data_IF_852897480260
#
_entry.id   IF_852897480260
#
_cell.length_a   1.000
_cell.length_b   1.000
_cell.length_c   1.000
_cell.angle_alpha   90.00
_cell.angle_beta   90.00
_cell.angle_gamma   90.00
#
_symmetry.space_group_name_H-M   'P 1'
#
loop_
_entity.id
_entity.type
_entity.pdbx_description
1 polymer ?
#
# COMPACT_ATOMS: atom_id res chain seq x y z
N UNK A 1 2.42 23.63 2.75
CA UNK A 1 3.34 22.75 2.22
C UNK A 1 3.01 21.19 2.54
N UNK A 2 2.13 20.93 3.21
CA UNK A 2 1.78 19.72 3.25
C UNK A 2 1.28 18.65 1.98
N UNK A 3 0.19 19.67 1.54
CA UNK A 3 -0.38 19.22 0.25
C UNK A 3 0.63 18.64 -0.76
N UNK A 4 1.50 19.58 -1.06
CA UNK A 4 2.61 18.99 -1.82
C UNK A 4 3.72 18.19 -1.50
N UNK A 5 3.35 17.88 -0.30
CA UNK A 5 4.38 17.12 0.38
C UNK A 5 3.40 15.16 -0.23
N UNK A 6 2.01 15.25 0.08
CA UNK A 6 1.01 14.06 -0.23
C UNK A 6 1.46 13.63 -1.96
N UNK A 7 1.25 15.00 -2.16
CA UNK A 7 0.77 14.98 -4.08
C UNK A 7 2.04 14.50 -4.89
N UNK A 8 3.44 15.27 -4.20
CA UNK A 8 4.73 14.55 -4.42
C UNK A 8 5.14 12.71 -4.04
N UNK A 9 4.42 12.51 -2.95
CA UNK A 9 4.73 11.29 -2.60
C UNK A 9 3.31 10.02 -3.49
N UNK A 10 2.46 10.74 -3.69
CA UNK A 10 1.13 9.95 -4.54
C UNK A 10 2.10 9.86 -5.83
N UNK A 11 2.85 10.71 -6.24
CA UNK A 11 3.35 10.94 -7.69
C UNK A 11 4.38 9.61 -7.65
N UNK A 12 5.56 9.77 -6.39
CA UNK A 12 6.87 8.55 -6.76
C UNK A 12 5.67 7.00 -6.43
N UNK A 13 4.65 6.73 -5.41
CA UNK A 13 3.68 5.88 -5.74
C UNK A 13 3.80 5.21 -6.84
N UNK A 14 2.71 6.14 -7.32
CA UNK A 14 2.26 5.60 -9.08
C UNK A 14 3.73 5.28 -9.96
N UNK A 15 5.01 6.10 -9.28
CA UNK A 15 5.74 5.51 -10.51
C UNK A 15 6.31 4.36 -9.65
N UNK A 16 6.15 4.20 -8.83
CA UNK A 16 6.59 2.38 -8.01
C UNK A 16 5.45 1.44 -8.25
N UNK A 17 4.33 1.65 -8.51
CA UNK A 17 3.03 0.72 -8.76
C UNK A 17 3.53 0.36 -10.81
N UNK A 18 3.73 1.45 -10.79
CA UNK A 18 3.95 0.99 -12.43
C UNK A 18 4.89 0.28 -13.04
N UNK A 19 6.03 0.77 -12.23
CA UNK A 19 6.86 0.08 -12.32
C UNK A 19 6.57 -1.18 -11.39
N UNK A 20 6.16 -1.96 -10.71
CA UNK A 20 5.87 -3.35 -10.61
C UNK A 20 5.13 -3.69 -11.52
N UNK A 21 4.17 -3.27 -11.76
CA UNK A 21 3.47 -3.87 -12.97
C UNK A 21 4.01 -3.53 -14.43
N UNK A 22 5.15 -2.98 -14.67
CA UNK A 22 5.84 -3.76 -15.93
C UNK A 22 5.96 -4.46 -16.17
N UNK A 23 5.84 -5.52 -15.30
CA UNK A 23 5.79 -6.95 -14.94
C UNK A 23 8.08 -7.59 -15.57
N UNK A 24 8.54 -6.66 -14.41
CA UNK A 24 9.84 -6.85 -14.43
C UNK A 24 9.94 -8.42 -13.50
N UNK A 25 11.26 -9.03 -13.26
CA UNK A 25 11.36 -10.28 -12.67
C UNK A 25 11.25 -10.21 -11.22
N UNK A 26 10.59 -11.08 -10.66
CA UNK A 26 9.74 -10.98 -9.36
C UNK A 26 11.34 -10.49 -7.87
N UNK A 27 12.43 -10.09 -8.32
CA UNK A 27 12.95 -9.70 -7.72
C UNK A 27 12.98 -8.27 -8.03
N UNK A 28 12.90 -7.46 -8.78
CA UNK A 28 12.93 -6.25 -9.05
C UNK A 28 11.60 -5.68 -8.82
N UNK A 29 10.21 -6.56 -8.98
CA UNK A 29 9.24 -5.91 -8.58
C UNK A 29 8.77 -5.89 -6.69
N UNK A 30 9.54 -6.88 -5.92
CA UNK A 30 9.83 -6.98 -5.08
C UNK A 30 10.23 -5.87 -4.25
N UNK A 31 11.85 -5.20 -4.98
CA UNK A 31 12.16 -3.70 -4.40
C UNK A 31 11.15 -2.53 -4.80
N UNK A 32 10.47 -2.31 -6.12
CA UNK A 32 9.84 -1.84 -6.29
C UNK A 32 8.30 -2.01 -5.44
N UNK A 33 7.85 -2.87 -4.95
CA UNK A 33 6.64 -2.73 -4.02
C UNK A 33 7.22 -2.74 -2.62
N UNK A 34 8.52 -2.71 -2.21
CA UNK A 34 9.01 -2.12 -1.07
C UNK A 34 8.94 -1.19 -0.71
N UNK A 35 9.07 0.33 -1.99
CA UNK A 35 9.77 1.45 -2.43
C UNK A 35 7.90 2.17 -2.12
N UNK A 36 7.60 1.62 -2.78
CA UNK A 36 5.51 2.11 -3.35
C UNK A 36 5.25 2.01 -1.68
N UNK A 37 5.21 0.54 -1.14
CA UNK A 37 4.89 0.37 0.08
C UNK A 37 5.13 1.48 1.39
N UNK A 38 6.24 1.56 1.41
CA UNK A 38 7.00 2.71 2.37
C UNK A 38 6.46 4.34 2.01
N UNK A 39 6.38 4.51 0.49
CA UNK A 39 5.72 5.40 0.48
C UNK A 39 4.40 5.57 0.86
N UNK A 40 3.24 4.62 0.63
CA UNK A 40 2.01 4.78 0.99
C UNK A 40 2.18 4.67 2.45
N UNK A 41 2.65 4.41 3.25
CA UNK A 41 2.85 4.46 4.98
C UNK A 41 3.10 5.56 4.87
N UNK A 42 4.11 6.65 4.37
CA UNK A 42 4.33 7.77 4.62
C UNK A 42 3.25 8.73 4.09
N UNK A 43 2.54 8.61 3.22
CA UNK A 43 1.01 9.40 2.99
C UNK A 43 0.10 8.84 4.31
N UNK A 44 -0.43 7.94 4.60
CA UNK A 44 -1.05 7.59 5.87
C UNK A 44 -0.72 8.18 6.98
N UNK A 45 0.44 8.31 7.58
CA UNK A 45 1.20 9.28 8.59
C UNK A 45 1.38 10.64 8.47
N UNK A 46 1.02 11.09 6.92
CA UNK A 46 1.01 12.26 6.50
C UNK A 46 -0.38 12.98 6.85
N UNK A 47 -1.41 12.29 6.62
CA UNK A 47 -3.02 12.39 7.04
C UNK A 47 -3.28 12.25 8.65
N UNK A 48 -2.30 12.39 9.39
CA UNK A 48 -2.42 12.16 10.96
C UNK A 48 -2.73 10.29 11.15
N UNK A 49 -2.92 9.99 10.33
CA UNK A 49 -3.04 8.41 10.66
C UNK A 49 -1.98 7.47 10.98
N UNK A 50 -1.55 7.92 12.36
CA UNK A 50 0.11 7.35 12.51
C UNK A 50 -0.31 5.71 12.86
N UNK A 51 -1.02 5.09 14.21
CA UNK A 51 -1.29 3.91 13.76
C UNK A 51 -1.24 2.81 12.88
N UNK A 52 -2.56 3.28 11.87
CA UNK A 52 -2.87 2.53 10.49
C UNK A 52 -1.57 2.13 10.04
N UNK A 53 -0.95 3.36 9.71
CA UNK A 53 0.30 3.76 8.97
C UNK A 53 1.29 2.52 9.09
N UNK A 54 1.82 2.35 10.62
CA UNK A 54 2.71 1.47 11.06
C UNK A 54 2.46 0.19 10.99
N UNK A 55 0.67 -0.35 11.47
CA UNK A 55 0.24 -1.57 10.91
C UNK A 55 0.69 -2.03 9.77
N UNK A 56 0.64 -1.13 8.80
CA UNK A 56 0.95 -1.14 6.94
C UNK A 56 1.83 -1.99 7.15
N UNK A 57 3.18 -0.67 7.23
CA UNK A 57 4.61 -0.85 7.74
C UNK A 57 5.21 -2.10 7.64
N UNK A 58 4.34 -2.35 9.00
CA UNK A 58 4.85 -4.07 10.09
C UNK A 58 4.23 -5.18 9.07
N UNK A 59 2.88 -5.45 8.68
CA UNK A 59 2.58 -6.17 8.24
C UNK A 59 2.98 -6.57 6.54
N UNK A 60 2.59 -5.39 5.93
CA UNK A 60 3.19 -5.47 4.54
C UNK A 60 4.15 -5.47 4.20
N UNK A 61 5.03 -4.64 4.70
CA UNK A 61 6.60 -4.76 4.31
C UNK A 61 7.17 -5.73 5.12
N UNK A 62 7.32 -5.77 6.26
CA UNK A 62 7.61 -6.85 7.48
C UNK A 62 7.42 -8.26 6.86
N UNK A 63 6.04 -8.31 7.35
CA UNK A 63 5.47 -9.90 6.82
C UNK A 63 5.48 -10.23 5.33
N UNK A 64 3.98 -9.49 4.49
CA UNK A 64 4.09 -10.32 3.23
C UNK A 64 5.52 -10.13 2.20
N UNK A 65 6.01 -9.31 2.24
CA UNK A 65 7.18 -8.72 1.02
C UNK A 65 8.68 -9.55 1.51
N UNK A 66 8.60 -9.99 3.00
CA UNK A 66 9.86 -10.91 3.06
C UNK A 66 9.28 -12.07 2.44
N UNK A 67 8.10 -12.83 2.64
CA UNK A 67 7.76 -14.13 1.80
C UNK A 67 7.99 -13.89 0.96
N UNK A 68 7.42 -12.88 -0.04
CA UNK A 68 7.32 -12.42 -1.92
C UNK A 68 9.00 -12.86 -2.09
N UNK A 69 9.86 -12.29 -1.42
CA UNK A 69 11.34 -12.54 -1.43
C UNK A 69 11.88 -13.70 -1.40
N UNK A 70 11.27 -14.46 -0.08
CA UNK A 70 11.59 -16.31 -0.24
C UNK A 70 11.64 -16.87 -1.42
N UNK A 71 9.73 -16.63 -1.91
CA UNK A 71 9.08 -17.41 -2.82
C UNK A 71 10.35 -16.92 -4.46
N UNK A 72 9.80 -15.10 -4.59
CA UNK A 72 10.99 -14.88 -5.59
C UNK A 72 12.40 -15.84 -5.58
N UNK A 73 13.23 -15.86 -4.66
CA UNK A 73 14.54 -16.13 -4.52
C UNK A 73 14.53 -18.21 -5.20
N UNK A 74 13.17 -18.73 -4.84
CA UNK A 74 13.00 -20.05 -5.47
C UNK A 74 12.86 -20.03 -7.09
N UNK A 75 12.35 -18.73 -7.48
CA UNK A 75 11.47 -18.49 -8.68
C UNK A 75 13.16 -18.02 -9.75
N UNK A 76 14.56 -18.13 -9.07
CA UNK A 76 15.16 -16.81 -9.42
C UNK A 76 15.32 -17.77 -11.40
N UNK A 77 15.11 -17.33 -12.38
CA UNK A 77 15.86 -17.33 -13.77
C UNK A 77 17.52 -16.88 -13.29
N UNK A 78 18.26 -17.57 -14.18
CA UNK A 78 19.57 -16.76 -14.57
C UNK A 78 19.57 -15.97 -15.24
N UNK A 79 19.36 -14.84 -16.04
CA UNK A 79 19.16 -14.17 -16.74
C UNK A 79 18.05 -13.31 -16.15
N UNK A 80 17.53 -12.09 -14.86
CA UNK A 80 16.54 -12.05 -14.63
C UNK A 80 16.46 -10.76 -15.72
N UNK A 81 14.75 -10.66 -16.46
CA UNK A 81 14.59 -9.35 -16.99
C UNK A 81 14.44 -8.15 -16.93
N UNK A 82 15.00 -7.06 -16.96
CA UNK A 82 15.36 -5.77 -16.93
C UNK A 82 13.93 -5.02 -17.40
N UNK A 83 14.19 -3.61 -16.75
CA UNK A 83 12.88 -2.87 -17.32
C UNK A 83 13.59 -2.34 -18.40
N UNK A 84 14.29 -2.02 -18.49
CA UNK A 84 14.78 -1.04 -20.11
C UNK A 84 14.14 -1.58 -21.44
N UNK A 85 13.85 -2.71 -21.06
CA UNK A 85 13.23 -3.21 -22.80
C UNK A 85 12.21 -3.41 -23.22
N UNK A 86 11.54 -2.64 -22.05
CA UNK A 86 9.51 -3.23 -21.86
C UNK A 86 9.35 -1.54 -22.51
N UNK A 87 9.17 -1.09 -23.92
CA UNK A 87 8.35 -0.35 -24.30
C UNK A 87 7.36 0.36 -23.95
N UNK A 88 6.64 -0.97 -23.63
CA UNK A 88 5.23 -0.76 -23.04
C UNK A 88 5.10 -0.37 -21.85
N UNK A 89 6.09 -0.31 -20.77
CA UNK A 89 6.43 -0.32 -19.41
C UNK A 89 6.07 1.03 -19.51
N UNK A 90 7.31 1.86 -20.24
CA UNK A 90 7.34 3.49 -20.56
C UNK A 90 6.05 3.84 -21.12
N UNK A 91 5.49 3.27 -21.99
CA UNK A 91 4.30 4.04 -22.33
C UNK A 91 3.10 3.87 -21.65
N UNK A 92 3.18 2.89 -20.56
CA UNK A 92 2.20 2.82 -19.50
C UNK A 92 2.45 4.38 -18.19
N UNK A 93 3.60 4.56 -18.35
CA UNK A 93 4.58 5.51 -17.17
C UNK A 93 4.22 6.63 -17.57
N UNK A 94 4.50 7.22 -18.87
CA UNK A 94 4.35 8.66 -19.55
C UNK A 94 2.41 8.39 -19.41
N UNK A 95 1.65 7.85 -20.14
CA UNK A 95 0.35 8.36 -19.70
C UNK A 95 0.35 8.50 -18.05
N UNK A 96 0.68 7.77 -17.17
CA UNK A 96 0.15 7.94 -15.84
C UNK A 96 0.47 9.17 -15.49
N UNK A 97 1.25 9.35 -15.79
CA UNK A 97 2.13 10.72 -15.24
C UNK A 97 1.25 12.43 -16.37
N UNK A 98 1.04 12.09 -17.44
CA UNK A 98 0.31 12.78 -17.83
C UNK A 98 -1.26 13.03 -17.46
N UNK A 99 -1.94 11.71 -16.73
CA UNK A 99 -3.09 11.76 -16.12
C UNK A 99 -3.26 12.62 -15.04
N UNK A 100 -2.01 12.51 -14.23
CA UNK A 100 -1.95 12.90 -13.00
C UNK A 100 -1.20 14.39 -13.34
N UNK A 101 -0.61 15.20 -13.44
CA UNK A 101 -0.25 16.20 -14.19
C UNK A 101 -1.63 17.33 -14.65
N UNK A 102 -2.72 16.11 -15.57
CA UNK A 102 -3.85 16.81 -16.25
C UNK A 102 -4.91 16.86 -14.17
N UNK A 103 -4.59 16.21 -13.87
CA UNK A 103 -5.24 16.28 -12.57
C UNK A 103 -5.05 17.21 -11.60
N UNK A 104 -4.04 17.29 -11.20
CA UNK A 104 -3.27 18.77 -10.68
C UNK A 104 -3.54 19.90 -11.62
N UNK A 105 -3.68 20.01 -12.41
CA UNK A 105 -3.64 21.61 -13.50
C UNK A 105 -4.84 21.58 -13.42
N UNK A 106 -5.82 20.12 -13.50
CA UNK A 106 -7.68 20.61 -13.47
C UNK A 106 -7.81 21.33 -12.02
N UNK A 107 -7.28 20.60 -11.19
CA UNK A 107 -7.17 20.99 -9.75
C UNK A 107 -6.86 22.76 -9.51
N UNK A 108 -6.09 23.11 -10.59
CA UNK A 108 -5.74 24.64 -10.32
C UNK A 108 -7.14 26.06 -10.46
N UNK A 109 -8.04 25.13 -10.64
CA UNK A 109 -9.68 25.88 -10.24
C UNK A 109 -10.61 25.46 -10.14
N UNK A 110 -10.54 24.13 -10.00
CA UNK A 110 -11.77 24.06 -8.86
C UNK A 110 -11.12 23.87 -7.37
N UNK A 111 -11.80 24.79 -6.93
CA UNK A 111 -12.11 24.93 -5.46
C UNK A 111 -13.01 23.35 -5.21
N UNK A 112 -12.30 22.63 -4.96
CA UNK A 112 -12.22 21.22 -4.00
C UNK A 112 -12.10 21.73 -2.42
N UNK A 113 -13.24 22.79 -2.00
CA UNK A 113 -13.94 22.74 -0.96
C UNK A 113 -14.54 21.92 -1.03
N UNK A 114 -14.38 21.10 0.33
CA UNK A 114 -15.12 20.17 0.91
C UNK A 114 -15.02 18.75 0.41
N UNK A 115 -13.61 18.16 1.03
CA UNK A 115 -13.12 16.77 1.33
C UNK A 115 -12.19 16.75 2.47
N UNK A 116 -10.92 17.88 2.77
CA UNK A 116 -10.83 17.74 3.82
C UNK A 116 -10.93 18.24 5.13
N UNK A 117 -12.20 19.41 5.07
CA UNK A 117 -12.66 20.19 5.92
C UNK A 117 -13.81 18.82 6.59
N UNK A 118 -14.26 17.72 5.83
CA UNK A 118 -15.25 16.57 5.73
C UNK A 118 -14.90 16.02 7.09
N UNK A 119 -13.26 15.77 7.35
CA UNK A 119 -12.73 15.01 8.59
C UNK A 119 -12.90 15.63 9.83
N UNK A 120 -12.78 16.71 9.84
CA UNK A 120 -12.70 17.70 11.47
C UNK A 120 -13.59 18.24 12.15
N UNK A 121 -15.11 17.83 11.82
CA UNK A 121 -16.21 18.80 12.51
C UNK A 121 -16.81 18.50 13.95
N UNK A 122 -15.96 16.74 14.11
CA UNK A 122 -16.68 16.37 15.26
C UNK A 122 -15.33 16.28 16.50
N UNK A 123 -14.82 16.88 17.10
CA UNK A 123 -14.15 17.14 18.20
C UNK A 123 -13.17 16.35 18.52
N UNK A 124 -12.09 17.83 19.18
CA UNK A 124 -10.48 16.97 19.09
C UNK A 124 -11.03 15.97 20.54
N UNK A 125 -11.32 15.17 20.60
CA UNK A 125 -11.22 14.32 21.52
C UNK A 125 -10.12 13.91 22.41
N UNK A 126 -9.64 13.99 23.42
CA UNK A 126 -8.33 13.70 24.13
C UNK A 126 -7.56 12.24 23.46
N UNK A 127 -7.49 11.68 23.13
CA UNK A 127 -7.43 10.32 22.39
C UNK A 127 -7.44 10.29 20.63
N UNK A 128 -6.65 10.15 20.13
CA UNK A 128 -6.38 9.94 18.96
C UNK A 128 -7.28 8.72 18.30
N UNK A 129 -8.07 9.77 17.38
CA UNK A 129 -8.87 8.56 16.72
C UNK A 129 -8.62 7.63 15.87
N UNK A 130 -8.13 7.03 15.61
CA UNK A 130 -7.32 6.09 14.95
C UNK A 130 -7.15 4.98 16.01
N UNK A 131 -6.67 5.04 17.35
CA UNK A 131 -6.42 4.34 18.44
C UNK A 131 -7.54 4.27 19.03
N UNK A 132 -8.46 4.59 19.11
CA UNK A 132 -10.10 4.41 19.61
C UNK A 132 -10.62 3.61 18.52
N UNK A 133 -10.73 4.11 17.50
CA UNK A 133 -11.01 2.82 16.56
C UNK A 133 -10.51 1.60 17.11
N UNK A 134 -9.70 1.19 17.21
CA UNK A 134 -8.93 0.19 17.10
C UNK A 134 -9.46 -0.84 18.96
N UNK A 135 -9.35 -0.31 20.12
CA UNK A 135 -9.68 -0.66 20.95
C UNK A 135 -11.28 -1.11 20.96
N UNK A 136 -12.08 0.11 20.20
CA UNK A 136 -13.53 -0.71 19.78
C UNK A 136 -13.98 -2.08 18.91
N UNK A 137 -12.71 -2.11 18.42
CA UNK A 137 -12.52 -3.52 17.69
C UNK A 137 -12.64 -5.30 19.17
N UNK A 138 -12.16 -5.05 20.05
CA UNK A 138 -12.05 -5.73 21.34
C UNK A 138 -13.45 -5.30 22.05
N UNK A 139 -14.12 -4.08 22.43
CA UNK A 139 -15.21 -4.33 22.70
C UNK A 139 -16.53 -4.42 21.98
N UNK A 140 -16.50 -4.07 20.74
CA UNK A 140 -18.05 -4.06 19.99
C UNK A 140 -17.86 -5.18 19.12
N UNK A 141 -16.76 -5.39 18.69
CA UNK A 141 -16.23 -6.50 17.48
C UNK A 141 -16.21 -7.61 17.85
N UNK A 142 -16.60 -8.07 18.99
CA UNK A 142 -15.94 -9.77 19.19
C UNK A 142 -16.50 -10.83 18.21
N UNK A 143 -17.70 -10.67 17.64
CA UNK A 143 -17.84 -11.51 16.36
C UNK A 143 -17.06 -11.43 14.95
N UNK A 144 -16.62 -9.92 14.86
CA UNK A 144 -15.82 -10.22 13.52
C UNK A 144 -14.34 -10.61 14.17
N UNK A 145 -13.62 -10.93 15.59
CA UNK A 145 -12.90 -11.35 15.78
C UNK A 145 -12.59 -12.71 15.91
N UNK A 146 -13.68 -13.45 17.03
CA UNK A 146 -13.77 -14.65 16.28
C UNK A 146 -13.78 -15.12 14.84
N UNK A 147 -14.33 -14.33 13.60
CA UNK A 147 -14.61 -14.70 12.61
C UNK A 147 -12.88 -14.99 11.86
N UNK A 148 -12.38 -13.48 12.18
CA UNK A 148 -11.05 -13.29 11.32
C UNK A 148 -10.31 -14.30 12.40
N UNK A 149 -9.99 -14.50 13.61
CA UNK A 149 -9.16 -15.77 13.81
C UNK A 149 -9.83 -16.91 13.00
N UNK A 150 -10.81 -17.47 13.27
CA UNK A 150 -11.31 -18.71 12.31
C UNK A 150 -10.90 -19.23 10.73
N UNK A 151 -11.02 -17.83 10.03
CA UNK A 151 -10.17 -17.67 8.73
C UNK A 151 -8.59 -17.80 9.07
N UNK A 152 -7.93 -17.42 9.20
CA UNK A 152 -6.71 -17.36 9.75
C UNK A 152 -6.13 -18.75 10.65
N UNK A 153 -6.89 -19.32 11.14
CA UNK A 153 -6.88 -20.96 11.46
C UNK A 153 -7.05 -21.65 10.57
N UNK A 154 -8.01 -21.48 9.76
CA UNK A 154 -8.47 -22.14 8.40
C UNK A 154 -7.39 -22.05 7.25
N UNK A 155 -6.71 -21.19 7.39
CA UNK A 155 -5.62 -20.73 6.03
C UNK A 155 -4.60 -21.43 6.78
N UNK A 156 -4.12 -21.45 7.53
CA UNK A 156 -2.85 -22.65 8.60
C UNK A 156 -3.02 -23.91 7.62
N UNK A 157 -4.15 -24.44 8.01
CA UNK A 157 -4.32 -26.16 7.61
C UNK A 157 -4.55 -26.14 6.53
N UNK A 158 -5.33 -25.04 5.58
CA UNK A 158 -5.13 -25.14 3.88
C UNK A 158 -3.86 -25.39 3.44
N UNK A 159 -2.81 -24.45 4.34
CA UNK A 159 -1.37 -24.83 3.53
C UNK A 159 -0.42 -25.53 4.05
N UNK A 160 -0.56 -25.88 4.76
CA UNK A 160 -0.40 -27.40 5.57
C UNK A 160 -0.90 -28.81 4.29
N UNK A 161 -2.23 -28.69 4.27
CA UNK A 161 -2.75 -29.75 2.92
C UNK A 161 -2.24 -29.60 1.75
N UNK A 162 -1.46 -28.01 1.31
CA UNK A 162 -1.25 -27.76 0.33
C UNK A 162 0.23 -28.23 0.14
N UNK A 163 1.27 -27.89 1.19
CA UNK A 163 2.19 -28.42 0.99
C UNK A 163 2.96 -29.55 1.64
N UNK A 164 1.51 -30.49 1.71
CA UNK A 164 1.85 -31.90 2.04
C UNK A 164 2.23 -32.62 0.45
N UNK A 165 1.48 -31.96 -0.16
CA UNK A 165 1.58 -32.80 -1.76
C UNK A 165 2.53 -32.74 -2.06
N UNK A 166 3.60 -31.72 -1.99
CA UNK A 166 5.10 -31.29 -2.49
C UNK A 166 6.18 -32.88 -2.02
#
# INVERSE_FOLDING_TARGET
MEMMLIFLLSLLLIFGFVAFASKPSPVYGGLSLVISGGLGCAIVVSLNSTFLGLIVFLVYLGGMLVVFGYTAAMATEEYPESWVGNLAAFGVLLLALLMEVVWFVALGEVEVVTAIELFDTVGNFCVGQDWNGVSLLYGCGGWAMVLLGWILFITILVVLEVVRGL
#
